data_IF_923931019148
#
_entry.id   IF_923931019148
#
_cell.length_a   1.000
_cell.length_b   1.000
_cell.length_c   1.000
_cell.angle_alpha   90.00
_cell.angle_beta   90.00
_cell.angle_gamma   90.00
#
_symmetry.space_group_name_H-M   'P 1'
#
loop_
_entity.id
_entity.type
_entity.pdbx_description
1 polymer ?
#
# COMPACT_ATOMS: atom_id res chain seq x y z
N UNK A 1 9.89 -12.78 -6.62
CA UNK A 1 10.04 -12.79 -7.61
C UNK A 1 10.93 -11.11 -7.60
N UNK A 2 12.17 -11.18 -8.60
CA UNK A 2 12.89 -9.96 -8.65
C UNK A 2 11.88 -8.73 -8.78
N UNK A 3 11.83 -7.34 -8.61
CA UNK A 3 11.01 -6.58 -9.37
C UNK A 3 11.27 -5.01 -8.53
N UNK A 4 11.69 -3.90 -9.65
CA UNK A 4 12.82 -2.54 -9.21
C UNK A 4 14.01 -2.98 -8.48
N UNK A 5 14.78 -3.98 -8.03
CA UNK A 5 15.35 -4.66 -7.28
C UNK A 5 15.19 -5.11 -5.86
N UNK A 6 13.75 -4.98 -5.23
CA UNK A 6 13.31 -6.13 -4.56
C UNK A 6 12.62 -7.35 -4.70
N UNK A 7 12.99 -8.14 -3.56
CA UNK A 7 12.31 -9.45 -3.40
C UNK A 7 10.73 -9.37 -3.52
N UNK A 8 9.58 -9.49 -4.32
CA UNK A 8 8.49 -9.62 -4.21
C UNK A 8 8.13 -10.75 -4.21
N UNK A 9 7.35 -11.11 -3.07
CA UNK A 9 6.31 -12.49 -2.81
C UNK A 9 4.87 -12.29 -3.19
N UNK A 10 4.62 -13.27 -4.25
CA UNK A 10 3.64 -12.71 -4.23
C UNK A 10 2.67 -14.62 -4.90
N UNK A 11 1.44 -15.08 -4.85
CA UNK A 11 1.21 -16.38 -4.92
C UNK A 11 0.30 -16.41 -6.72
N UNK A 12 0.23 -17.38 -7.03
CA UNK A 12 -0.37 -17.05 -8.54
C UNK A 12 -0.70 -18.99 -9.02
N UNK A 13 -2.15 -18.80 -8.62
CA UNK A 13 -2.84 -19.77 -8.67
C UNK A 13 -4.76 -19.96 -9.90
N UNK A 14 -4.78 -21.09 -9.78
CA UNK A 14 -6.05 -20.99 -10.20
C UNK A 14 -6.13 -21.22 -11.73
N UNK A 15 -6.74 -20.91 -12.63
CA UNK A 15 -6.74 -21.46 -14.37
C UNK A 15 -6.31 -19.95 -15.00
N UNK A 16 -4.90 -20.14 -15.23
CA UNK A 16 -3.92 -19.65 -15.72
C UNK A 16 -4.49 -19.18 -17.39
N UNK A 17 -5.42 -20.00 -17.38
CA UNK A 17 -5.96 -19.78 -18.76
C UNK A 17 -7.25 -18.92 -18.97
N UNK A 18 -7.48 -17.61 -17.96
CA UNK A 18 -8.68 -17.39 -17.91
C UNK A 18 -7.94 -15.71 -17.19
N UNK A 19 -8.97 -14.75 -17.46
CA UNK A 19 -8.40 -13.66 -16.83
C UNK A 19 -8.08 -13.45 -15.24
N UNK A 20 -6.86 -12.55 -15.60
CA UNK A 20 -6.32 -12.92 -13.51
C UNK A 20 -7.25 -11.52 -12.94
N UNK A 21 -7.39 -12.54 -12.19
CA UNK A 21 -7.61 -11.15 -10.77
C UNK A 21 -6.80 -11.05 -9.91
N UNK A 22 -6.61 -10.04 -9.61
CA UNK A 22 -4.74 -9.17 -9.09
C UNK A 22 -5.31 -8.49 -7.81
N UNK A 23 -5.31 -8.95 -6.47
CA UNK A 23 -5.64 -8.78 -5.56
C UNK A 23 -4.13 -8.00 -4.28
N UNK A 24 -4.69 -6.62 -3.74
CA UNK A 24 -3.89 -6.05 -3.11
C UNK A 24 -4.42 -5.49 -2.19
N UNK A 25 -3.76 -6.10 -0.72
CA UNK A 25 -3.86 -5.80 0.29
C UNK A 25 -3.73 -3.70 1.01
N UNK A 26 -4.58 -4.10 2.05
CA UNK A 26 -4.05 -2.83 2.95
C UNK A 26 -2.40 -2.48 3.67
N UNK A 27 -2.48 -1.59 3.95
CA UNK A 27 -1.36 -1.43 4.80
C UNK A 27 -1.36 -2.01 5.72
N UNK A 28 -0.18 -2.35 6.50
CA UNK A 28 0.10 -3.16 7.19
C UNK A 28 -0.77 -5.13 7.29
N UNK A 29 -0.79 -5.09 6.08
CA UNK A 29 -1.66 -6.42 6.07
C UNK A 29 -0.43 -7.41 4.70
N UNK A 30 -1.11 -8.29 4.36
CA UNK A 30 -0.03 -9.45 3.36
C UNK A 30 -1.31 -9.98 3.03
N UNK A 31 -0.77 -11.09 2.12
CA UNK A 31 -1.54 -11.97 1.38
C UNK A 31 -2.28 -12.72 2.15
N UNK A 32 -2.51 -13.11 3.09
CA UNK A 32 -3.01 -13.53 4.33
C UNK A 32 -4.77 -13.19 4.08
N UNK A 33 -4.62 -11.70 4.35
CA UNK A 33 -5.65 -10.74 4.23
C UNK A 33 -6.78 -11.33 2.63
N UNK A 34 -5.69 -11.35 1.75
CA UNK A 34 -6.61 -11.40 0.40
C UNK A 34 -7.46 -12.53 0.00
N UNK A 35 -6.00 -13.80 0.95
CA UNK A 35 -6.60 -15.34 0.53
C UNK A 35 -7.85 -15.71 0.54
N UNK A 36 -8.58 -15.08 1.28
CA UNK A 36 -9.60 -16.52 1.69
C UNK A 36 -10.72 -15.65 0.57
N UNK A 37 -10.55 -14.38 0.22
CA UNK A 37 -11.78 -13.68 -1.00
C UNK A 37 -10.93 -14.14 -2.48
N UNK A 38 -9.82 -14.16 -2.68
CA UNK A 38 -9.32 -14.93 -4.26
C UNK A 38 -9.25 -16.44 -3.98
N UNK A 39 -9.73 -17.45 -3.00
CA UNK A 39 -10.31 -18.73 -2.86
C UNK A 39 -11.13 -18.73 -3.37
N UNK A 40 -12.46 -18.12 -3.20
CA UNK A 40 -13.48 -18.37 -3.96
C UNK A 40 -13.80 -18.06 -5.67
N UNK A 41 -12.13 -17.67 -5.97
CA UNK A 41 -12.53 -17.63 -7.34
C UNK A 41 -11.00 -18.50 -8.22
N UNK A 42 -11.46 -19.95 -8.08
CA UNK A 42 -10.64 -20.75 -8.90
C UNK A 42 -10.44 -20.73 -10.49
N UNK A 43 -11.88 -20.91 -11.16
CA UNK A 43 -12.34 -20.95 -11.88
C UNK A 43 -11.47 -19.54 -12.86
N UNK A 44 -10.53 -18.83 -12.39
CA UNK A 44 -10.07 -17.89 -12.66
C UNK A 44 -8.24 -17.93 -12.49
N UNK A 45 -7.69 -17.25 -12.76
CA UNK A 45 -6.18 -17.01 -12.41
C UNK A 45 -6.01 -16.24 -11.80
N UNK A 46 -5.83 -16.02 -10.16
CA UNK A 46 -5.86 -15.54 -8.76
C UNK A 46 -4.06 -14.44 -8.87
N UNK A 47 -3.82 -13.94 -8.36
CA UNK A 47 -2.51 -13.22 -8.34
C UNK A 47 -2.98 -12.49 -7.04
N UNK A 48 -2.18 -13.16 -5.89
CA UNK A 48 -2.20 -12.20 -4.84
C UNK A 48 -0.39 -11.66 -4.33
N UNK A 49 -0.69 -10.63 -3.95
CA UNK A 49 0.76 -9.75 -3.88
C UNK A 49 0.97 -9.50 -2.67
N UNK A 50 2.21 -9.55 -1.80
CA UNK A 50 2.63 -8.79 -0.40
C UNK A 50 3.55 -7.29 -1.41
N UNK A 51 2.32 -6.34 -0.69
CA UNK A 51 3.32 -5.11 -1.10
C UNK A 51 4.72 -5.36 -0.91
N UNK A 52 5.21 -3.99 -1.19
CA UNK A 52 7.01 -3.59 -0.63
C UNK A 52 6.77 -3.07 0.71
N UNK A 53 7.43 -4.16 1.82
CA UNK A 53 7.67 -3.49 2.86
C UNK A 53 6.18 -4.14 3.99
N UNK A 54 6.04 -5.12 3.30
CA UNK A 54 4.91 -6.13 3.87
C UNK A 54 5.25 -7.18 3.27
N UNK A 55 4.45 -8.45 4.62
CA UNK A 55 4.24 -9.77 4.55
C UNK A 55 5.68 -10.39 4.24
N UNK A 56 6.03 -11.33 3.40
CA UNK A 56 7.38 -11.93 2.78
C UNK A 56 7.98 -10.84 1.54
N UNK A 57 7.30 -9.60 1.21
CA UNK A 57 7.98 -8.79 0.50
C UNK A 57 9.37 -8.08 1.13
N UNK A 58 10.53 -7.59 0.35
CA UNK A 58 11.51 -6.62 1.00
C UNK A 58 10.65 -5.47 1.21
N UNK A 59 11.66 -4.62 1.94
CA UNK A 59 11.30 -3.63 2.08
C UNK A 59 12.05 -2.81 1.50
N UNK A 60 11.17 -1.10 0.41
CA UNK A 60 11.93 0.02 -0.44
C UNK A 60 13.24 0.28 0.24
N UNK A 61 14.40 0.53 -0.42
CA UNK A 61 15.38 1.19 0.37
C UNK A 61 15.56 2.78 0.57
N UNK A 62 14.57 3.06 -0.38
CA UNK A 62 14.21 4.48 -0.71
C UNK A 62 12.92 4.65 -0.01
N UNK A 63 12.42 6.46 0.50
CA UNK A 63 11.27 6.27 0.04
C UNK A 63 9.99 6.38 -0.95
N UNK A 64 9.36 5.36 -1.16
CA UNK A 64 8.21 5.47 -2.16
C UNK A 64 7.02 6.29 -1.95
N UNK A 65 7.16 6.50 -3.64
CA UNK A 65 5.58 7.00 -3.42
C UNK A 65 4.09 6.29 -4.19
N UNK A 66 3.19 6.67 -4.49
CA UNK A 66 2.13 5.28 -4.67
C UNK A 66 2.59 5.33 -5.81
N UNK A 67 3.08 6.05 -6.89
CA UNK A 67 3.70 5.54 -8.34
C UNK A 67 4.78 4.33 -8.45
N UNK A 68 5.88 4.66 -7.50
CA UNK A 68 6.45 3.47 -7.54
C UNK A 68 5.95 2.21 -7.15
N UNK A 69 4.70 1.95 -6.27
CA UNK A 69 4.23 0.64 -6.04
C UNK A 69 3.28 0.31 -7.16
N UNK A 70 2.72 1.26 -7.74
CA UNK A 70 1.90 1.07 -9.57
C UNK A 70 3.23 0.69 -10.13
N UNK A 71 4.60 1.24 -10.54
CA UNK A 71 5.15 0.73 -11.38
C UNK A 71 5.95 -0.66 -11.72
N UNK A 72 6.01 -0.85 -9.89
CA UNK A 72 6.44 -2.00 -9.37
C UNK A 72 5.39 -3.41 -9.74
N UNK A 73 3.80 -2.81 -9.58
CA UNK A 73 2.53 -3.62 -9.52
C UNK A 73 2.30 -4.21 -11.68
N UNK A 74 3.11 -3.08 -12.52
CA UNK A 74 3.23 -3.15 -13.90
C UNK A 74 4.45 -4.43 -14.10
N UNK A 75 5.33 -3.63 -13.40
CA UNK A 75 6.58 -4.98 -14.01
C UNK A 75 6.45 -6.17 -13.51
N UNK A 76 5.54 -6.39 -12.33
CA UNK A 76 5.23 -7.64 -12.02
C UNK A 76 4.58 -8.38 -13.10
N UNK A 77 2.96 -7.22 -13.36
CA UNK A 77 2.16 -8.37 -14.33
C UNK A 77 2.61 -8.73 -15.44
N UNK A 78 3.87 -7.73 -15.93
CA UNK A 78 4.46 -7.84 -16.90
C UNK A 78 5.13 -9.00 -17.55
N UNK A 79 6.19 -9.51 -16.21
CA UNK A 79 6.68 -10.79 -16.10
C UNK A 79 5.54 -11.94 -15.90
N UNK A 80 4.75 -11.61 -15.37
CA UNK A 80 3.44 -12.88 -15.42
C UNK A 80 2.96 -12.92 -16.76
N UNK A 81 3.11 -12.27 -17.57
CA UNK A 81 2.65 -11.86 -18.53
C UNK A 81 0.77 -11.68 -18.46
N UNK A 82 0.45 -11.03 -17.75
CA UNK A 82 -0.37 -10.26 -17.53
C UNK A 82 -0.88 -8.51 -18.10
N UNK A 83 -1.82 -8.76 -18.97
CA UNK A 83 -1.97 -7.32 -19.44
C UNK A 83 -2.94 -6.60 -19.29
N UNK A 84 -4.03 -7.32 -19.00
CA UNK A 84 -5.40 -6.36 -18.86
C UNK A 84 -5.82 -7.32 -17.68
N UNK A 85 -5.56 -7.18 -16.54
CA UNK A 85 -5.86 -7.74 -15.14
C UNK A 85 -7.16 -7.15 -14.67
N UNK A 86 -8.45 -7.63 -13.89
CA UNK A 86 -9.16 -7.13 -12.92
C UNK A 86 -8.35 -7.13 -11.78
N UNK A 87 -8.11 -5.66 -11.44
CA UNK A 87 -7.92 -5.99 -9.46
C UNK A 87 -8.98 -5.22 -8.58
N UNK A 88 -8.27 -5.81 -7.34
CA UNK A 88 -9.20 -5.77 -6.48
C UNK A 88 -8.18 -5.69 -5.53
N UNK A 89 -8.51 -4.31 -5.00
CA UNK A 89 -7.36 -3.33 -4.09
C UNK A 89 -8.39 -2.73 -2.71
N UNK A 90 -7.75 -3.39 -1.48
CA UNK A 90 -8.68 -3.12 -0.45
C UNK A 90 -7.64 -1.68 0.19
N UNK A 91 -8.15 -0.45 1.08
CA UNK A 91 -7.32 0.27 1.10
C UNK A 91 -6.15 1.05 0.40
N UNK A 92 -5.14 1.10 1.22
CA UNK A 92 -3.82 1.51 0.55
C UNK A 92 -3.72 0.67 -1.06
N UNK A 93 -3.75 -0.97 -1.18
CA UNK A 93 -3.65 -1.41 -2.16
C UNK A 93 -5.33 -0.82 -3.59
N UNK A 94 -6.23 -0.41 -2.75
CA UNK A 94 -7.22 -0.11 -3.81
C UNK A 94 -6.86 1.42 -4.69
N UNK A 95 -6.29 2.50 -3.86
CA UNK A 95 -5.35 3.49 -3.54
C UNK A 95 -4.05 2.96 -5.11
N UNK A 96 -3.22 2.06 -4.71
CA UNK A 96 -2.29 1.56 -6.14
C UNK A 96 -3.31 1.13 -7.03
N UNK A 97 -4.40 0.29 -7.08
CA UNK A 97 -5.36 0.40 -8.25
C UNK A 97 -5.99 1.24 -8.87
N UNK A 98 -6.33 2.11 -8.18
CA UNK A 98 -6.94 3.64 -8.95
C UNK A 98 -6.20 4.46 -9.69
N UNK A 99 -4.95 4.37 -9.31
CA UNK A 99 -4.04 4.89 -10.23
C UNK A 99 -3.04 4.12 -11.44
N UNK A 100 -3.04 2.77 -10.95
CA UNK A 100 -2.36 2.00 -11.62
C UNK A 100 -3.71 2.06 -13.33
N UNK A 101 -5.04 1.98 -13.12
CA UNK A 101 -5.89 2.14 -14.19
C UNK A 101 -6.02 3.24 -14.45
N UNK A 102 -5.35 4.69 -14.15
CA UNK A 102 -4.94 6.14 -14.61
C UNK A 102 -3.91 5.86 -15.73
N UNK A 103 -2.74 5.24 -15.47
CA UNK A 103 -1.85 4.70 -16.40
C UNK A 103 -2.05 3.56 -17.31
N UNK A 104 -2.28 2.58 -17.11
CA UNK A 104 -2.30 1.23 -17.66
C UNK A 104 -3.87 0.57 -18.09
N UNK A 105 -3.98 -0.54 -19.11
CA UNK A 105 -5.31 -1.13 -19.16
C UNK A 105 -5.50 -2.05 -17.83
N UNK A 106 -6.67 -1.92 -17.84
CA UNK A 106 -7.72 -2.71 -16.49
C UNK A 106 -9.04 -3.32 -17.30
N UNK A 107 -9.09 -4.39 -17.19
CA UNK A 107 -10.63 -5.44 -17.44
C UNK A 107 -11.31 -4.41 -16.85
N UNK A 108 -11.64 -4.72 -15.19
CA UNK A 108 -12.02 -4.02 -14.15
C UNK A 108 -11.25 -3.93 -12.70
N UNK A 109 -11.53 -2.75 -12.06
CA UNK A 109 -11.28 -2.34 -10.89
C UNK A 109 -12.70 -2.51 -9.91
N UNK A 110 -12.17 -3.11 -8.78
CA UNK A 110 -12.81 -3.44 -7.30
C UNK A 110 -11.62 -2.26 -6.56
N UNK A 111 -12.84 -1.44 -5.99
CA UNK A 111 -11.95 -0.82 -4.37
C UNK A 111 -12.92 -0.91 -3.72
N UNK A 112 -11.89 -1.72 -2.17
CA UNK A 112 -12.64 -1.91 -1.00
C UNK A 112 -11.98 -0.53 -0.15
N UNK A 113 -12.85 0.41 0.53
CA UNK A 113 -12.59 0.94 1.62
C UNK A 113 -11.13 1.86 1.22
N UNK A 114 -11.34 2.17 -0.42
CA UNK A 114 -9.85 3.00 -0.57
C UNK A 114 -9.98 4.76 -0.60
N UNK A 115 -9.72 5.03 -0.21
CA UNK A 115 -9.38 6.78 -0.24
C UNK A 115 -8.37 6.95 -1.53
N UNK A 116 -9.04 7.95 -1.78
CA UNK A 116 -8.28 8.54 -3.54
C UNK A 116 -8.51 9.78 -3.05
N UNK A 117 -8.77 10.69 -2.53
CA UNK A 117 -8.37 11.97 -1.73
C UNK A 117 -7.17 11.86 -0.37
N UNK A 118 -6.49 13.00 -0.72
CA UNK A 118 -5.60 13.29 0.45
C UNK A 118 -6.61 13.51 1.88
N UNK A 119 -6.59 12.78 2.73
CA UNK A 119 -7.24 13.11 4.10
C UNK A 119 -6.69 13.74 5.00
N UNK A 120 -7.73 15.00 5.20
CA UNK A 120 -7.79 16.27 6.08
C UNK A 120 -7.90 15.31 7.28
N UNK A 121 -6.65 15.12 7.79
CA UNK A 121 -6.49 14.60 9.51
C UNK A 121 -6.61 15.68 10.01
N UNK A 122 -8.17 15.86 10.75
CA UNK A 122 -8.03 16.68 11.95
C UNK A 122 -7.35 16.71 13.09
N UNK A 123 -5.98 17.41 13.04
CA UNK A 123 -5.59 17.18 14.81
C UNK A 123 -6.07 17.46 15.72
N UNK A 124 -6.27 16.57 16.69
CA UNK A 124 -6.58 16.76 17.98
C UNK A 124 -5.84 17.87 18.52
N UNK A 125 -6.86 18.43 19.86
CA UNK A 125 -6.24 19.71 20.03
C UNK A 125 -4.92 19.48 21.25
N UNK A 126 -4.81 17.81 21.76
CA UNK A 126 -3.91 17.86 21.78
C UNK A 126 -2.45 17.44 21.35
N UNK A 127 -2.60 17.44 20.07
CA UNK A 127 -1.89 17.15 19.04
C UNK A 127 -1.38 18.73 18.17
N UNK A 128 -2.10 19.06 18.39
CA UNK A 128 -2.03 21.04 17.82
C UNK A 128 -1.47 21.60 18.97
N UNK A 129 -1.10 21.51 20.17
CA UNK A 129 -0.88 22.06 21.52
C UNK A 129 0.62 21.25 20.97
N UNK A 130 0.78 20.01 20.81
CA UNK A 130 2.79 19.41 20.93
C UNK A 130 3.10 19.57 20.06
N UNK A 131 2.38 19.93 18.84
CA UNK A 131 2.90 21.01 17.97
C UNK A 131 3.38 22.47 17.75
N UNK A 132 2.84 23.15 18.87
CA UNK A 132 2.84 24.61 19.13
C UNK A 132 4.21 24.34 20.49
N UNK A 133 4.43 23.10 21.20
CA UNK A 133 5.26 22.82 21.99
C UNK A 133 6.85 22.35 21.28
N UNK A 134 6.47 22.24 20.22
CA UNK A 134 8.47 21.97 19.22
C UNK A 134 8.54 23.90 19.12
N UNK A 135 8.28 24.58 19.30
CA UNK A 135 8.79 25.42 18.87
C UNK A 135 10.01 26.35 20.25
N UNK A 136 9.31 25.84 21.76
CA UNK A 136 10.10 26.26 22.72
C UNK A 136 11.60 25.60 23.16
N UNK A 137 12.32 25.82 22.71
CA UNK A 137 14.14 25.58 23.40
C UNK A 137 13.81 24.77 24.17
N UNK A 138 14.23 23.45 24.74
CA UNK A 138 14.37 22.78 26.06
C UNK A 138 13.42 21.29 25.86
N UNK A 139 11.90 21.45 25.07
CA UNK A 139 11.05 20.54 25.11
C UNK A 139 11.80 19.08 24.30
N UNK A 140 13.08 19.20 23.65
CA UNK A 140 13.23 18.05 22.62
C UNK A 140 13.56 16.76 23.34
N UNK A 141 13.13 16.53 24.82
CA UNK A 141 13.34 15.17 25.29
C UNK A 141 11.76 14.93 25.09
N UNK A 142 10.79 15.41 25.12
CA UNK A 142 9.67 14.97 25.39
C UNK A 142 9.38 14.73 23.59
N UNK A 143 9.96 15.07 22.90
CA UNK A 143 9.65 14.66 21.50
C UNK A 143 9.46 13.22 20.91
N UNK A 144 10.56 12.60 21.89
CA UNK A 144 10.99 11.05 22.24
C UNK A 144 9.42 10.71 22.11
N UNK A 145 9.17 10.88 23.57
CA UNK A 145 8.10 10.71 23.97
C UNK A 145 6.70 10.53 23.58
N UNK A 146 6.46 11.77 22.53
CA UNK A 146 5.38 11.97 21.83
C UNK A 146 5.61 11.59 20.46
N UNK A 147 6.59 10.96 19.74
CA UNK A 147 6.56 10.43 18.85
C UNK A 147 6.63 8.16 19.18
N UNK A 148 6.67 8.10 20.70
CA UNK A 148 6.13 6.82 20.86
C UNK A 148 4.64 6.35 21.55
N UNK A 149 4.44 7.81 21.26
CA UNK A 149 2.32 7.59 21.91
C UNK A 149 1.74 8.02 20.83
N UNK A 150 2.00 9.14 19.83
CA UNK A 150 0.82 9.22 18.92
C UNK A 150 1.23 8.75 17.77
N UNK A 151 0.21 8.19 17.27
CA UNK A 151 0.30 7.80 15.50
C UNK A 151 -0.91 6.47 15.91
N UNK A 152 -1.03 5.81 14.70
CA UNK A 152 -2.16 4.72 14.83
C UNK A 152 -1.30 3.32 15.29
N UNK A 153 -1.74 2.37 15.32
CA UNK A 153 -0.83 1.34 15.52
C UNK A 153 0.53 0.38 14.63
N UNK A 154 -0.45 1.04 13.41
CA UNK A 154 0.09 0.75 11.79
C UNK A 154 1.73 1.31 12.36
N UNK A 155 1.60 2.36 12.02
CA UNK A 155 2.59 3.85 12.28
C UNK A 155 3.69 3.44 13.46
N UNK A 156 3.63 2.99 14.39
CA UNK A 156 4.17 2.42 15.57
C UNK A 156 5.28 1.37 15.28
N UNK A 157 4.23 0.66 14.64
CA UNK A 157 4.95 -1.10 14.57
C UNK A 157 6.00 -0.68 13.15
N UNK A 158 5.47 0.15 12.46
CA UNK A 158 6.54 0.01 10.93
C UNK A 158 7.65 0.76 11.24
N UNK A 159 8.78 0.37 10.34
CA UNK A 159 10.48 0.70 10.28
C UNK A 159 10.48 2.14 10.42
N UNK A 160 11.75 2.87 10.27
CA UNK A 160 11.47 4.20 9.96
C UNK A 160 11.26 4.46 8.35
N UNK A 161 11.59 4.08 7.52
CA UNK A 161 11.19 3.83 5.86
C UNK A 161 9.89 4.01 5.68
N UNK A 162 9.21 2.69 6.40
CA UNK A 162 8.13 2.36 6.05
C UNK A 162 6.84 3.55 6.18
N UNK A 163 7.24 4.06 7.97
CA UNK A 163 6.81 5.39 8.12
C UNK A 163 7.10 6.83 7.16
N UNK A 164 7.80 6.83 6.71
CA UNK A 164 7.97 8.07 5.74
C UNK A 164 7.20 7.67 4.57
N UNK A 165 7.00 6.56 4.07
CA UNK A 165 6.32 5.44 2.83
C UNK A 165 4.85 6.39 3.52
N UNK A 166 4.41 5.76 4.41
CA UNK A 166 3.04 5.75 5.09
C UNK A 166 2.66 7.73 5.01
N UNK A 167 3.42 8.44 5.92
CA UNK A 167 3.26 9.76 5.39
C UNK A 167 3.08 10.43 3.80
N UNK A 168 3.66 9.79 3.23
CA UNK A 168 3.93 9.93 1.52
C UNK A 168 2.29 9.35 0.67
N UNK A 169 2.25 8.19 1.07
CA UNK A 169 0.99 8.02 0.78
C UNK A 169 -0.69 8.24 1.81
N UNK A 170 -0.36 8.93 2.44
CA UNK A 170 -1.69 9.69 3.05
C UNK A 170 -2.01 10.84 2.86
N UNK A 171 -0.76 11.81 1.57
CA UNK A 171 -0.72 13.08 1.39
C UNK A 171 -1.20 12.81 -0.36
N UNK A 172 -0.71 11.58 -0.44
CA UNK A 172 -0.83 11.72 -2.17
C UNK A 172 -2.47 11.76 -2.77
N UNK A 173 -3.12 12.58 -3.42
CA UNK A 173 -4.11 12.71 -3.81
C UNK A 173 -3.96 12.22 -5.46
N UNK A 174 -5.27 11.72 -5.71
CA UNK A 174 -5.56 11.04 -6.93
C UNK A 174 -6.86 11.62 -7.47
N UNK A 175 -7.56 12.98 -7.20
CA UNK A 175 -8.20 13.08 -7.41
C UNK A 175 -8.09 14.24 -8.42
N UNK A 176 -7.09 14.80 -9.01
CA UNK A 176 -6.74 15.74 -10.14
C UNK A 176 -6.32 15.30 -11.35
#
# INVERSE_FOLDING_TARGET
MIIKGLAINYIDYGNKNKTALVFLHGWGQNIQMMKGLGDQFLDNRVVIVDLPGFGASEEPKTVWTVDDYVDMLHELLQKLNIDCPIIIGHSFGGKIGLLYATKYKVKKLVCLASPYKKQVVQLSLKTKLLKTAKKVPGLKKLEGFAKKHIGSTDYKNASEMMRKIMVEHVNYDISN
#
